data_IF_511102191552
#
_entry.id   IF_511102191552
#
_cell.length_a   1.000
_cell.length_b   1.000
_cell.length_c   1.000
_cell.angle_alpha   90.00
_cell.angle_beta   90.00
_cell.angle_gamma   90.00
#
_symmetry.space_group_name_H-M   'P 1'
#
loop_
_entity.id
_entity.type
_entity.pdbx_description
1 polymer ?
#
# COMPACT_ATOMS: atom_id res chain seq x y z
N UNK A 1 17.69 -6.83 -6.52
CA UNK A 1 17.44 -7.74 -5.44
C UNK A 1 17.36 -6.52 -4.63
N UNK A 2 15.81 -7.07 -3.82
CA UNK A 2 15.37 -5.39 -2.99
C UNK A 2 16.40 -5.12 -2.51
N UNK A 3 15.93 -3.43 -2.11
CA UNK A 3 16.65 -2.50 -1.30
C UNK A 3 16.46 -2.18 -0.34
N UNK A 4 17.83 -2.37 0.80
CA UNK A 4 17.27 -2.13 2.31
C UNK A 4 17.26 -3.35 3.06
N UNK A 5 17.71 -4.95 2.26
CA UNK A 5 17.41 -6.03 3.20
C UNK A 5 18.17 -5.73 4.56
N UNK A 6 19.00 -5.51 4.98
CA UNK A 6 20.08 -5.46 5.89
C UNK A 6 19.53 -5.05 7.08
N UNK A 7 18.67 -3.85 6.86
CA UNK A 7 18.06 -2.77 7.80
C UNK A 7 16.76 -2.31 8.01
N UNK A 8 16.03 -1.52 7.41
CA UNK A 8 14.72 -1.65 7.81
C UNK A 8 13.73 -2.34 6.89
N UNK A 9 14.67 -2.53 5.45
CA UNK A 9 13.19 -3.41 4.50
C UNK A 9 13.00 -2.23 3.04
N UNK A 10 12.74 -2.95 2.20
CA UNK A 10 12.05 -2.07 1.00
C UNK A 10 10.66 -1.21 1.52
N UNK A 11 11.14 0.06 1.39
CA UNK A 11 9.58 0.85 1.28
C UNK A 11 8.36 0.23 0.79
N UNK A 12 7.82 0.16 0.96
CA UNK A 12 6.37 -0.06 0.19
C UNK A 12 5.14 1.19 0.95
N UNK A 13 4.25 1.04 0.21
CA UNK A 13 3.22 2.22 -0.18
C UNK A 13 1.73 1.42 -0.48
N UNK A 14 0.89 2.26 -0.59
CA UNK A 14 -0.47 1.40 -0.23
C UNK A 14 -1.78 1.93 -1.24
N UNK A 15 -2.46 1.45 -2.16
CA UNK A 15 -3.59 1.44 -2.17
C UNK A 15 -4.92 1.47 -0.92
N UNK A 16 -5.25 3.43 -1.04
CA UNK A 16 -6.18 2.87 0.38
C UNK A 16 -7.78 3.84 -0.18
N UNK A 17 -8.32 3.14 0.83
CA UNK A 17 -9.94 4.05 0.46
C UNK A 17 -10.47 4.20 1.99
N UNK A 18 -11.19 5.34 1.95
CA UNK A 18 -12.19 6.17 2.86
C UNK A 18 -13.49 6.68 2.63
N UNK A 19 -14.55 6.51 4.03
CA UNK A 19 -15.76 6.88 3.79
C UNK A 19 -15.99 8.77 4.20
N UNK A 20 -16.08 9.64 3.11
CA UNK A 20 -15.89 11.16 3.43
C UNK A 20 -16.89 11.29 4.04
N UNK A 21 -16.81 12.53 5.12
CA UNK A 21 -17.36 13.16 5.85
C UNK A 21 -19.31 13.46 4.86
N UNK A 22 -19.25 13.84 3.95
CA UNK A 22 -20.11 14.08 2.79
C UNK A 22 -20.77 13.02 2.42
N UNK A 23 -20.57 11.81 3.19
CA UNK A 23 -21.17 10.43 2.01
C UNK A 23 -22.48 10.28 2.48
N UNK A 24 -23.79 10.36 1.65
CA UNK A 24 -24.89 10.15 1.99
C UNK A 24 -25.43 9.04 2.35
N UNK A 25 -24.78 7.96 2.32
CA UNK A 25 -24.61 6.45 1.95
C UNK A 25 -23.23 5.87 2.98
N UNK A 26 -23.04 6.16 4.28
CA UNK A 26 -21.74 6.06 4.75
C UNK A 26 -21.80 4.16 4.96
N UNK A 27 -22.65 3.45 5.42
CA UNK A 27 -22.90 2.21 5.62
C UNK A 27 -22.86 1.34 4.32
N UNK A 28 -23.12 1.95 3.20
CA UNK A 28 -22.86 0.87 1.82
C UNK A 28 -21.43 1.44 1.62
N UNK A 29 -20.33 2.37 1.88
CA UNK A 29 -18.95 2.87 1.72
C UNK A 29 -18.37 1.56 2.43
N UNK A 30 -18.81 2.00 3.59
CA UNK A 30 -18.39 0.54 4.75
C UNK A 30 -17.88 -0.80 3.89
N UNK A 31 -19.81 -1.51 3.60
CA UNK A 31 -19.64 -2.14 3.04
C UNK A 31 -18.79 -2.67 1.64
N UNK A 32 -18.50 -1.64 0.80
CA UNK A 32 -17.83 -2.10 -0.25
C UNK A 32 -16.37 -1.91 0.13
N UNK A 33 -15.84 -1.08 1.23
CA UNK A 33 -14.12 -1.68 1.89
C UNK A 33 -14.16 -2.88 2.43
N UNK A 34 -15.35 -3.58 3.28
CA UNK A 34 -15.18 -4.98 3.67
C UNK A 34 -15.23 -5.61 2.78
N UNK A 35 -16.19 -5.87 1.43
CA UNK A 35 -16.02 -6.42 0.58
C UNK A 35 -14.74 -6.37 -0.03
N UNK A 36 -13.77 -5.11 -0.58
CA UNK A 36 -12.36 -5.01 -1.01
C UNK A 36 -11.55 -6.16 0.12
N UNK A 37 -12.08 -5.71 1.48
CA UNK A 37 -11.03 -6.81 2.24
C UNK A 37 -11.22 -8.46 2.22
N UNK A 38 -12.18 -9.10 1.39
CA UNK A 38 -12.48 -10.41 1.48
C UNK A 38 -10.86 -11.06 0.81
N UNK A 39 -11.44 -12.27 0.85
CA UNK A 39 -10.33 -13.06 0.57
C UNK A 39 -10.34 -13.06 -0.79
N UNK A 40 -11.30 -13.42 -1.99
CA UNK A 40 -11.91 -13.40 -2.97
C UNK A 40 -11.32 -12.54 -3.79
N UNK A 41 -11.87 -10.82 -2.98
CA UNK A 41 -11.82 -9.71 -3.90
C UNK A 41 -10.15 -9.77 -3.95
N UNK A 42 -9.07 -9.94 -2.50
CA UNK A 42 -7.52 -9.12 -2.71
C UNK A 42 -6.76 -10.71 -3.16
N UNK A 43 -7.64 -11.33 -3.68
CA UNK A 43 -6.80 -12.29 -4.55
C UNK A 43 -7.06 -12.31 -5.78
N UNK A 44 -8.57 -11.79 -6.48
CA UNK A 44 -8.61 -10.99 -7.65
C UNK A 44 -7.66 -9.83 -7.73
N UNK A 45 -7.75 -8.76 -6.76
CA UNK A 45 -6.95 -7.45 -6.89
C UNK A 45 -5.33 -7.74 -7.18
N UNK A 46 -5.13 -8.80 -6.73
CA UNK A 46 -3.46 -8.99 -6.41
C UNK A 46 -3.33 -9.28 -8.14
N UNK A 47 -3.85 -10.43 -8.82
CA UNK A 47 -3.63 -10.99 -9.99
C UNK A 47 -3.86 -9.81 -11.25
N UNK A 48 -5.26 -9.30 -11.10
CA UNK A 48 -4.97 -8.66 -11.86
C UNK A 48 -4.65 -7.24 -12.08
N UNK A 49 -4.05 -6.45 -10.82
CA UNK A 49 -3.48 -4.89 -10.94
C UNK A 49 -1.96 -5.07 -10.32
N UNK A 50 -1.27 -6.52 -9.83
CA UNK A 50 -0.39 -6.84 -9.81
C UNK A 50 0.39 -5.89 -8.76
N UNK A 51 -0.38 -5.67 -7.53
CA UNK A 51 -0.32 -5.41 -6.17
C UNK A 51 -0.27 -6.72 -4.95
N UNK A 52 0.89 -6.39 -3.71
CA UNK A 52 0.61 -7.13 -2.97
C UNK A 52 -0.63 -7.03 -2.24
N UNK A 53 -1.20 -8.64 -2.09
CA UNK A 53 -2.11 -7.90 -0.80
C UNK A 53 -1.36 -7.61 0.27
N UNK A 54 -3.01 -6.86 1.09
CA UNK A 54 -2.81 -6.64 2.36
C UNK A 54 -3.01 -7.82 3.36
N UNK A 55 -3.77 -9.01 3.19
CA UNK A 55 -4.15 -10.23 3.84
C UNK A 55 -3.11 -11.27 3.77
N UNK A 56 -2.53 -11.31 4.54
CA UNK A 56 -1.06 -12.46 4.80
C UNK A 56 -1.60 -13.77 4.67
N UNK A 57 -3.48 -13.94 4.66
CA UNK A 57 -3.87 -15.24 3.65
C UNK A 57 -3.87 -15.63 2.41
N UNK A 58 -3.63 -14.45 1.67
CA UNK A 58 -3.74 -14.71 0.39
C UNK A 58 -2.80 -14.32 -0.10
N UNK A 59 -1.99 -15.19 -1.19
CA UNK A 59 -0.79 -15.37 -2.20
C UNK A 59 -0.89 -14.16 -3.27
N UNK A 60 0.52 -13.58 -3.27
CA UNK A 60 0.28 -13.14 -4.25
C UNK A 60 0.09 -13.35 -6.08
N UNK A 61 0.22 -12.42 -7.16
CA UNK A 61 0.36 -12.97 -8.20
C UNK A 61 1.28 -13.82 -8.47
N UNK A 62 1.82 -14.85 -9.64
CA UNK A 62 2.52 -15.47 -10.48
C UNK A 62 3.65 -14.65 -10.76
N UNK A 63 3.39 -13.53 -10.85
CA UNK A 63 4.48 -12.61 -11.23
C UNK A 63 5.22 -12.08 -10.13
N UNK A 64 4.62 -11.54 -9.25
CA UNK A 64 4.96 -11.11 -7.84
C UNK A 64 5.95 -11.59 -7.19
N UNK A 65 5.39 -13.14 -7.16
CA UNK A 65 6.48 -14.16 -6.68
C UNK A 65 7.31 -14.99 -7.43
N UNK A 66 7.62 -14.55 -8.70
CA UNK A 66 8.75 -14.55 -9.17
C UNK A 66 9.68 -13.59 -8.74
N UNK A 67 9.63 -12.29 -8.43
CA UNK A 67 10.66 -11.60 -7.71
C UNK A 67 11.33 -11.73 -6.46
N UNK A 68 10.74 -12.77 -5.97
CA UNK A 68 11.13 -13.70 -5.08
C UNK A 68 10.79 -12.62 -3.40
N UNK A 69 11.10 -13.37 -2.46
CA UNK A 69 10.58 -12.81 -1.15
C UNK A 69 11.13 -11.43 -0.52
N UNK A 70 11.05 -10.78 0.17
CA UNK A 70 11.70 -9.37 0.99
C UNK A 70 11.21 -8.84 2.11
N UNK A 71 11.46 -8.45 3.26
CA UNK A 71 11.37 -7.83 4.06
C UNK A 71 10.70 -6.38 3.71
N UNK A 72 9.73 -6.52 4.06
CA UNK A 72 9.06 -4.88 4.04
C UNK A 72 9.52 -4.02 5.37
N UNK A 73 9.33 -2.49 4.74
CA UNK A 73 9.74 -1.44 5.83
C UNK A 73 8.34 -1.48 6.57
N UNK A 74 8.56 -1.34 8.18
CA UNK A 74 7.42 -1.62 9.24
C UNK A 74 6.99 0.04 9.22
N UNK A 75 7.34 1.49 9.12
CA UNK A 75 6.83 2.32 9.05
C UNK A 75 4.97 2.82 9.00
N UNK A 76 4.97 2.85 9.83
CA UNK A 76 3.33 3.64 9.57
C UNK A 76 2.98 4.55 8.47
N UNK A 77 2.60 4.01 7.28
CA UNK A 77 2.52 5.19 6.42
C UNK A 77 2.01 6.24 6.48
N UNK A 78 0.59 6.33 7.81
CA UNK A 78 0.58 8.15 7.78
C UNK A 78 1.69 8.78 8.02
N UNK A 79 3.19 8.60 8.98
CA UNK A 79 4.44 9.24 8.93
C UNK A 79 4.72 10.16 7.72
N UNK A 80 4.17 9.40 6.64
CA UNK A 80 4.95 9.80 5.05
C UNK A 80 4.12 10.67 4.77
N UNK A 81 2.95 10.66 5.11
CA UNK A 81 1.43 11.51 5.41
C UNK A 81 2.20 12.91 6.19
N UNK A 82 2.44 12.97 7.40
CA UNK A 82 3.09 14.12 8.36
C UNK A 82 4.01 14.28 7.81
N UNK A 83 4.76 13.92 7.11
CA UNK A 83 6.34 14.24 6.97
C UNK A 83 6.41 15.31 5.25
N UNK A 84 5.05 14.95 4.35
CA UNK A 84 5.50 15.22 2.83
C UNK A 84 5.64 16.77 3.04
N UNK A 85 4.82 17.72 3.20
CA UNK A 85 5.12 18.86 3.39
C UNK A 85 7.46 19.20 3.31
N UNK A 86 7.48 18.41 4.38
CA UNK A 86 9.35 18.35 4.70
C UNK A 86 9.77 17.53 4.12
N UNK A 87 9.17 16.48 3.00
CA UNK A 87 10.30 15.70 2.33
C UNK A 87 10.13 16.60 0.65
N UNK A 88 8.82 17.27 0.23
CA UNK A 88 8.80 17.73 -0.47
C UNK A 88 9.81 19.47 -0.58
N UNK A 89 10.48 20.07 0.67
CA UNK A 89 10.96 21.08 0.87
C UNK A 89 12.41 21.19 0.45
N UNK A 90 12.92 19.42 1.07
CA UNK A 90 13.86 18.66 0.77
C UNK A 90 14.62 18.35 -0.52
N UNK A 91 13.02 17.98 -0.88
CA UNK A 91 13.54 17.93 -2.53
C UNK A 91 13.76 19.21 -3.59
N UNK A 92 12.93 20.21 -3.17
CA UNK A 92 12.92 21.42 -3.52
C UNK A 92 14.86 22.20 -3.58
N UNK A 93 14.92 22.09 -2.48
CA UNK A 93 16.23 22.47 -1.67
C UNK A 93 17.91 21.25 -2.53
N UNK A 94 17.45 20.68 -2.72
CA UNK A 94 18.70 19.46 -3.74
C UNK A 94 18.17 19.91 -4.86
N UNK A 95 17.11 20.82 -5.55
CA UNK A 95 17.01 20.84 -6.75
C UNK A 95 16.45 19.54 -7.72
N UNK A 96 15.70 19.03 -7.01
CA UNK A 96 15.14 17.51 -7.81
C UNK A 96 14.15 18.25 -8.53
N UNK A 97 14.02 18.04 -10.12
CA UNK A 97 13.41 18.68 -10.74
C UNK A 97 12.11 17.45 -11.35
#
# INVERSE_FOLDING_TARGET
>A
FWPNQAGRGTHINISGAGVTRAASKPEAARQLMEFMLREESQRWYAQVNNEFPVREDVEPSALLQSWGSFKADALNVSELGRLNAEAVKAMDRAGWK
#
